data_IF_848294136638
#
_entry.id   IF_848294136638
#
_cell.length_a   1.000
_cell.length_b   1.000
_cell.length_c   1.000
_cell.angle_alpha   90.00
_cell.angle_beta   90.00
_cell.angle_gamma   90.00
#
_symmetry.space_group_name_H-M   'P 1'
#
loop_
_entity.id
_entity.type
_entity.pdbx_description
1 polymer ?
#
# COMPACT_ATOMS: atom_id res chain seq x y z
N UNK A 1 -2.95 -30.24 21.41
CA UNK A 1 -0.89 -30.01 21.44
C UNK A 1 -0.88 -29.04 19.94
N UNK A 2 -1.37 -27.44 21.04
CA UNK A 2 -0.72 -26.40 19.93
C UNK A 2 0.89 -26.65 19.72
N UNK A 3 1.90 -26.07 18.82
CA UNK A 3 2.75 -26.37 18.22
C UNK A 3 2.96 -24.68 18.58
N UNK A 4 3.62 -24.76 19.99
CA UNK A 4 4.14 -23.33 20.77
C UNK A 4 5.37 -22.58 19.61
N UNK A 5 4.74 -21.66 19.07
CA UNK A 5 5.87 -20.78 18.03
C UNK A 5 6.40 -19.76 18.87
N UNK A 6 7.76 -20.08 19.06
CA UNK A 6 8.32 -19.19 20.15
C UNK A 6 9.13 -18.38 19.48
N UNK A 7 8.35 -17.33 19.69
CA UNK A 7 8.68 -16.01 18.86
C UNK A 7 10.40 -15.81 19.39
N UNK A 8 11.22 -15.00 18.60
CA UNK A 8 12.46 -14.35 19.47
C UNK A 8 12.29 -12.44 20.23
N UNK A 9 12.34 -12.87 21.30
CA UNK A 9 12.49 -11.62 22.34
C UNK A 9 11.28 -10.25 21.31
N UNK A 10 12.08 -9.63 20.54
CA UNK A 10 10.59 -8.22 20.81
C UNK A 10 9.66 -8.48 19.98
N UNK A 11 9.43 -9.57 19.31
CA UNK A 11 8.14 -10.09 18.33
C UNK A 11 7.17 -10.66 19.18
N UNK A 12 7.67 -10.72 20.48
CA UNK A 12 6.61 -11.63 21.36
C UNK A 12 5.70 -10.41 21.83
N UNK A 13 6.01 -9.12 21.95
CA UNK A 13 5.08 -8.44 21.90
C UNK A 13 3.84 -7.96 20.58
N UNK A 14 4.14 -8.63 19.24
CA UNK A 14 3.03 -8.62 18.23
C UNK A 14 2.74 -10.03 18.33
N UNK A 15 1.80 -10.34 18.86
CA UNK A 15 0.95 -11.72 19.12
C UNK A 15 -0.21 -12.25 18.00
N UNK A 16 -0.41 -12.94 18.20
CA UNK A 16 -1.55 -13.45 17.08
C UNK A 16 -2.46 -12.39 16.57
N UNK A 17 -3.07 -12.05 18.18
CA UNK A 17 -4.07 -10.67 18.18
C UNK A 17 -3.81 -9.71 17.54
N UNK A 18 -2.39 -9.06 17.59
CA UNK A 18 -2.35 -8.04 16.53
C UNK A 18 -2.19 -7.98 14.92
N UNK A 19 -2.00 -9.08 14.81
CA UNK A 19 -1.78 -9.57 13.22
C UNK A 19 -3.75 -9.54 12.64
N UNK A 20 -4.27 -9.97 13.73
CA UNK A 20 -5.56 -10.33 13.73
C UNK A 20 -6.73 -9.12 13.65
N UNK A 21 -5.33 -8.25 14.40
CA UNK A 21 -6.31 -6.95 14.20
C UNK A 21 -6.12 -6.34 12.79
N UNK A 22 -4.59 -6.30 12.44
CA UNK A 22 -3.67 -5.46 11.69
C UNK A 22 -4.12 -6.01 10.33
N UNK A 23 -5.02 -7.45 9.86
CA UNK A 23 -5.50 -7.83 8.47
C UNK A 23 -7.10 -6.97 8.86
N UNK A 24 -7.97 -6.42 9.95
CA UNK A 24 -8.98 -6.12 9.49
C UNK A 24 -8.94 -4.67 8.92
N UNK A 25 -7.83 -4.12 9.10
CA UNK A 25 -7.31 -2.69 8.37
C UNK A 25 -6.45 -2.59 6.92
N UNK A 26 -6.77 -3.61 6.93
CA UNK A 26 -6.41 -4.36 5.33
C UNK A 26 -6.63 -2.98 4.10
N UNK A 27 -8.32 -3.33 4.22
CA UNK A 27 -9.08 -2.69 3.63
C UNK A 27 -9.13 -1.10 3.44
N UNK A 28 -9.06 -0.47 4.89
CA UNK A 28 -8.75 1.11 4.81
C UNK A 28 -7.36 1.55 4.66
N UNK A 29 -6.47 0.57 4.94
CA UNK A 29 -5.24 0.92 4.35
C UNK A 29 -4.95 0.90 2.68
N UNK A 30 -5.33 -0.25 1.64
CA UNK A 30 -5.77 0.21 0.58
C UNK A 30 -6.24 1.28 -0.05
N UNK A 31 -7.13 1.80 0.80
CA UNK A 31 -7.99 2.92 0.68
C UNK A 31 -7.31 3.75 0.42
N UNK A 32 -7.29 4.33 1.74
CA UNK A 32 -5.90 5.51 2.05
C UNK A 32 -4.55 5.06 1.12
N UNK A 33 -3.74 4.24 1.08
CA UNK A 33 -3.04 4.31 0.33
C UNK A 33 -2.93 4.49 -1.81
N UNK A 34 -4.01 3.80 -1.89
CA UNK A 34 -4.60 4.04 -3.27
C UNK A 34 -5.20 5.22 -3.38
N UNK A 35 -5.95 6.50 -2.51
CA UNK A 35 -6.25 8.08 -2.77
C UNK A 35 -4.96 8.71 -3.04
N UNK A 36 -3.93 8.33 -1.57
CA UNK A 36 -2.64 9.15 -1.64
C UNK A 36 -1.79 8.78 -2.83
N UNK A 37 -1.55 7.77 -3.55
CA UNK A 37 -1.20 7.22 -4.58
C UNK A 37 -1.34 8.37 -5.79
N UNK A 38 -2.76 8.26 -6.22
CA UNK A 38 -3.52 9.43 -6.95
C UNK A 38 -2.98 10.80 -6.63
N UNK A 39 -3.20 11.02 -5.58
CA UNK A 39 -3.33 12.30 -5.27
C UNK A 39 -1.99 12.81 -5.33
N UNK A 40 -0.47 11.86 -5.16
CA UNK A 40 0.47 12.15 -5.63
C UNK A 40 0.97 12.37 -7.21
N UNK A 41 0.40 11.01 -7.63
CA UNK A 41 0.25 11.39 -8.98
C UNK A 41 -0.20 11.80 -10.10
N UNK A 42 -1.48 12.69 -9.23
CA UNK A 42 -1.70 13.90 -9.82
C UNK A 42 -0.94 15.27 -9.51
N UNK A 43 -0.53 15.39 -8.26
CA UNK A 43 0.09 16.66 -8.22
C UNK A 43 1.62 17.08 -8.72
N UNK A 44 2.49 15.76 -8.98
CA UNK A 44 3.61 15.66 -9.46
C UNK A 44 3.60 15.97 -10.82
N UNK A 45 2.49 15.43 -11.53
CA UNK A 45 2.15 15.05 -13.20
C UNK A 45 3.36 13.75 -13.07
N UNK A 46 3.01 12.87 -12.56
CA UNK A 46 3.96 11.62 -12.82
C UNK A 46 3.79 11.20 -14.17
N UNK A 47 4.73 11.15 -15.09
CA UNK A 47 4.80 10.69 -16.31
C UNK A 47 5.02 9.13 -16.37
N UNK A 48 5.81 8.21 -15.52
CA UNK A 48 5.62 7.39 -15.70
C UNK A 48 3.83 6.18 -14.96
N UNK A 49 3.35 6.79 -14.72
CA UNK A 49 2.10 6.22 -14.49
C UNK A 49 1.09 6.77 -15.50
N UNK A 50 1.16 7.88 -15.49
CA UNK A 50 -0.19 8.92 -16.38
C UNK A 50 0.51 8.63 -18.14
N UNK A 51 1.58 8.44 -18.08
CA UNK A 51 1.66 7.91 -19.66
C UNK A 51 0.52 6.48 -20.29
N UNK A 52 0.41 5.71 -19.17
CA UNK A 52 -0.49 4.60 -19.64
C UNK A 52 -1.77 4.90 -19.52
N UNK A 53 -2.15 6.16 -18.94
CA UNK A 53 -3.63 6.61 -18.55
C UNK A 53 -3.82 7.05 -20.08
N UNK A 54 -5.28 6.28 -20.88
CA UNK A 54 -5.49 7.11 -22.59
C UNK A 54 -5.67 8.57 -22.87
N UNK A 55 -6.49 9.20 -21.84
CA UNK A 55 -6.59 10.49 -21.60
C UNK A 55 -5.27 11.57 -20.77
N UNK A 56 -4.12 11.12 -20.62
CA UNK A 56 -2.92 11.93 -20.48
C UNK A 56 -2.12 11.41 -20.97
N UNK A 57 -2.14 10.79 -22.11
CA UNK A 57 -1.17 10.26 -22.82
C UNK A 57 -0.25 10.98 -24.68
N UNK A 58 -1.23 12.15 -24.06
CA UNK A 58 -0.90 13.23 -25.19
C UNK A 58 0.16 14.47 -24.66
N UNK A 59 0.08 14.17 -23.35
CA UNK A 59 0.53 15.19 -22.18
C UNK A 59 2.29 15.04 -22.17
N UNK A 60 2.60 13.88 -22.48
CA UNK A 60 3.81 13.82 -22.25
C UNK A 60 4.65 13.32 -23.67
N UNK A 61 4.83 14.11 -24.58
CA UNK A 61 6.00 13.76 -25.87
C UNK A 61 6.95 12.94 -25.52
N UNK A 62 7.46 11.99 -26.06
CA UNK A 62 8.69 11.58 -26.25
C UNK A 62 9.48 12.60 -27.38
N UNK A 63 10.68 13.14 -27.22
CA UNK A 63 11.31 14.03 -28.12
C UNK A 63 11.67 12.99 -28.93
#
# INVERSE_FOLDING_TARGET
MSPAVRLPGPLRLIGKKHIEIASQWIGSAVAFGATAGVGITYATDWKLILQYMPYYNGKFKEE
#
